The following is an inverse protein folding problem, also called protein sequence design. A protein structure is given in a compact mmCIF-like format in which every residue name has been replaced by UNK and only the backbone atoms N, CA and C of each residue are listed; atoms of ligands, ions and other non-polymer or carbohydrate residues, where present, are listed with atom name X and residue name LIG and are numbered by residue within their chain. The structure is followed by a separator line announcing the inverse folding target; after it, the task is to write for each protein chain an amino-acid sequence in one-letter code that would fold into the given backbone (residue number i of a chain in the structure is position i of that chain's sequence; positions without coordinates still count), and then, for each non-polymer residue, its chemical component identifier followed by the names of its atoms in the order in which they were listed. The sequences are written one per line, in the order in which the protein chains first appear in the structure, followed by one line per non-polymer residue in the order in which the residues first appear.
data_IF_324174178302
#
_entry.id   IF_324174178302
#
_cell.length_a   1.000
_cell.length_b   1.000
_cell.length_c   1.000
_cell.angle_alpha   90.00
_cell.angle_beta   90.00
_cell.angle_gamma   90.00
#
_symmetry.space_group_name_H-M   'P 1'
#
loop_
_entity.id
_entity.type
_entity.pdbx_description
1 polymer ?
#
# COMPACT_ATOMS: atom_id res chain seq x y z
N UNK A 1 -36.01 -8.48 15.61
CA UNK A 1 -36.20 -7.18 15.20
C UNK A 1 -37.85 -7.17 15.46
N UNK A 2 -38.12 -6.06 15.80
CA UNK A 2 -39.90 -5.70 16.24
C UNK A 2 -40.11 -4.77 15.34
N UNK A 3 -41.36 -4.31 14.79
CA UNK A 3 -41.76 -3.54 14.39
C UNK A 3 -41.93 -2.19 15.37
N UNK A 4 -41.84 -2.59 16.52
CA UNK A 4 -41.65 -1.42 17.71
C UNK A 4 -40.22 -0.35 17.89
N UNK A 5 -39.36 -1.36 17.57
CA UNK A 5 -38.19 -0.28 17.63
C UNK A 5 -37.76 -0.79 16.51
N UNK A 6 -38.30 -0.73 15.13
CA UNK A 6 -37.82 -0.07 13.53
C UNK A 6 -38.79 1.18 13.77
N UNK A 7 -39.91 1.25 14.24
CA UNK A 7 -40.80 2.44 14.41
C UNK A 7 -39.91 3.20 15.02
N UNK A 8 -39.57 3.18 16.46
CA UNK A 8 -39.37 3.92 17.23
C UNK A 8 -37.79 4.83 16.39
N UNK A 9 -37.25 4.30 15.37
CA UNK A 9 -36.40 4.62 15.10
C UNK A 9 -36.43 5.75 13.75
N UNK A 10 -37.32 4.93 13.28
CA UNK A 10 -38.12 6.28 12.35
C UNK A 10 -38.73 6.87 12.27
N UNK A 11 -39.48 7.30 13.77
CA UNK A 11 -40.17 7.78 14.11
C UNK A 11 -41.53 7.80 13.22
N UNK A 12 -41.80 6.44 13.24
CA UNK A 12 -42.97 5.91 13.01
C UNK A 12 -43.88 5.00 13.35
N UNK A 13 -45.39 5.02 13.09
CA UNK A 13 -46.25 3.75 13.77
C UNK A 13 -45.71 2.35 13.46
N UNK A 14 -45.95 1.32 14.48
CA UNK A 14 -45.24 0.14 13.85
C UNK A 14 -46.24 -0.50 12.96
N UNK A 15 -48.09 -0.47 13.02
CA UNK A 15 -48.39 -0.36 11.33
C UNK A 15 -47.65 0.22 10.63
N UNK A 16 -47.35 1.11 10.75
CA UNK A 16 -46.28 1.61 8.92
C UNK A 16 -45.33 1.10 8.44
N UNK A 17 -44.27 0.58 9.69
CA UNK A 17 -43.29 -0.17 9.51
C UNK A 17 -43.73 -1.99 9.02
N UNK A 18 -44.90 -2.22 9.37
CA UNK A 18 -45.70 -3.19 9.14
C UNK A 18 -45.98 -3.09 7.78
N UNK A 19 -46.62 -2.18 7.06
CA UNK A 19 -46.83 -1.99 5.52
C UNK A 19 -45.24 -2.11 4.78
N UNK A 20 -44.15 -1.27 5.51
CA UNK A 20 -43.12 -0.86 4.94
C UNK A 20 -42.43 -2.65 4.94
N UNK A 21 -42.56 -3.16 5.83
CA UNK A 21 -42.00 -4.60 5.46
C UNK A 21 -42.61 -5.38 4.22
N UNK A 22 -44.07 -5.39 4.21
CA UNK A 22 -44.96 -6.48 3.39
C UNK A 22 -44.30 -5.39 1.96
N UNK A 23 -44.40 -4.10 1.68
CA UNK A 23 -43.77 -3.41 0.56
C UNK A 23 -42.19 -4.12 0.53
N UNK A 24 -41.68 -4.61 1.42
CA UNK A 24 -40.22 -4.92 0.56
C UNK A 24 -39.59 -3.82 0.45
N UNK A 25 -39.88 -2.95 1.72
CA UNK A 25 -38.52 -1.67 1.21
C UNK A 25 -37.63 -2.00 1.71
N UNK A 26 -36.37 -1.52 0.75
CA UNK A 26 -34.53 -1.48 1.40
C UNK A 26 -34.49 -1.16 2.62
N UNK A 27 -34.83 0.11 3.07
CA UNK A 27 -34.31 0.16 3.93
C UNK A 27 -34.73 -0.55 5.58
N UNK A 28 -35.99 -0.84 5.46
CA UNK A 28 -36.69 -1.82 7.12
C UNK A 28 -35.71 -3.26 6.58
N UNK A 29 -34.93 -3.61 5.25
CA UNK A 29 -34.78 -5.31 4.94
C UNK A 29 -33.35 -4.82 5.52
N UNK A 30 -32.35 -3.54 5.10
CA UNK A 30 -31.62 -3.13 5.57
C UNK A 30 -31.22 -3.18 6.79
N UNK A 31 -31.81 -2.93 7.71
CA UNK A 31 -31.88 -2.77 9.28
C UNK A 31 -32.22 -4.22 9.53
N UNK A 32 -33.26 -4.59 9.46
CA UNK A 32 -33.42 -6.18 9.64
C UNK A 32 -32.48 -7.02 9.62
N UNK A 33 -31.83 -6.70 8.61
CA UNK A 33 -30.41 -7.89 8.56
C UNK A 33 -29.07 -7.85 8.89
N UNK A 34 -29.09 -6.35 9.68
CA UNK A 34 -27.88 -5.90 10.25
C UNK A 34 -27.35 -5.51 11.67
N UNK A 35 -28.92 -5.35 11.96
CA UNK A 35 -28.79 -5.04 13.34
C UNK A 35 -30.02 -5.70 14.53
N UNK A 36 -29.91 -5.81 15.56
CA UNK A 36 -30.94 -6.66 16.16
C UNK A 36 -31.66 -5.42 17.69
N UNK A 37 -32.48 -6.26 17.59
CA UNK A 37 -33.50 -4.79 18.56
C UNK A 37 -32.59 -4.33 19.58
N UNK A 38 -32.00 -5.06 20.40
CA UNK A 38 -31.05 -4.51 21.20
C UNK A 38 -29.79 -3.49 20.62
N UNK A 39 -29.13 -3.95 19.84
CA UNK A 39 -28.15 -2.79 18.63
C UNK A 39 -29.45 -1.21 18.87
N UNK A 40 -30.72 -1.76 18.06
CA UNK A 40 -31.38 0.02 18.04
C UNK A 40 -32.04 0.38 19.27
N UNK A 41 -32.29 0.01 20.24
CA UNK A 41 -32.23 0.29 21.63
C UNK A 41 -31.06 0.87 22.25
N UNK A 42 -29.73 0.45 21.90
CA UNK A 42 -28.83 0.86 22.50
C UNK A 42 -28.42 2.25 21.58
N UNK A 43 -28.87 2.06 20.20
CA UNK A 43 -28.51 3.90 19.63
C UNK A 43 -29.86 4.44 19.85
N UNK A 44 -30.62 4.33 20.22
CA UNK A 44 -31.65 5.21 20.46
C UNK A 44 -31.50 6.09 22.12
N UNK A 45 -31.12 4.80 22.51
CA UNK A 45 -30.63 5.58 23.83
C UNK A 45 -28.92 6.73 24.15
N UNK A 46 -27.88 5.89 23.38
CA UNK A 46 -27.10 6.40 23.58
C UNK A 46 -26.12 7.17 22.28
N UNK A 47 -27.02 7.12 20.75
CA UNK A 47 -26.34 7.79 19.83
C UNK A 47 -25.62 6.89 19.64
N UNK A 48 -25.09 5.66 19.68
CA UNK A 48 -23.95 4.71 19.75
C UNK A 48 -24.80 3.44 19.46
N UNK A 49 -24.02 2.49 19.08
CA UNK A 49 -23.72 0.76 18.98
C UNK A 49 -22.30 0.35 19.67
N UNK A 50 -21.95 -0.02 20.77
CA UNK A 50 -20.58 -0.35 21.43
C UNK A 50 -20.00 -1.27 20.77
N UNK A 51 -20.60 -2.18 20.39
CA UNK A 51 -19.88 -3.04 19.13
C UNK A 51 -19.02 -2.64 18.20
N UNK A 52 -19.89 -1.50 17.47
CA UNK A 52 -19.28 -0.91 16.25
C UNK A 52 -17.87 0.07 17.00
N UNK A 53 -18.50 0.93 17.73
CA UNK A 53 -17.48 1.43 18.04
C UNK A 53 -16.34 0.42 18.90
N UNK A 54 -16.45 -0.35 19.60
CA UNK A 54 -15.27 -1.32 19.93
C UNK A 54 -14.70 -1.44 18.64
N UNK A 55 -15.38 -1.94 17.50
CA UNK A 55 -14.48 -2.63 16.11
C UNK A 55 -13.63 -1.30 15.66
N UNK A 56 -14.24 0.26 16.15
CA UNK A 56 -13.40 1.01 15.41
C UNK A 56 -12.34 0.84 16.52
N UNK A 57 -12.40 1.13 17.43
CA UNK A 57 -11.14 1.17 18.71
C UNK A 57 -10.23 0.29 18.18
N UNK A 58 -10.38 -1.37 17.71
CA UNK A 58 -9.62 -2.12 17.47
C UNK A 58 -8.82 -1.82 16.22
N UNK A 59 -9.97 -1.83 15.26
CA UNK A 59 -9.00 -1.10 13.73
C UNK A 59 -8.03 -0.31 13.90
N UNK A 60 -8.05 0.87 14.96
CA UNK A 60 -7.58 2.46 14.90
C UNK A 60 -6.12 1.60 16.12
N UNK A 61 -6.81 1.26 16.88
CA UNK A 61 -5.22 0.14 17.87
C UNK A 61 -3.94 -0.78 16.51
N UNK A 62 -4.78 -1.43 16.02
CA UNK A 62 -4.19 -1.91 15.00
C UNK A 62 -2.87 -1.32 14.08
N UNK A 63 -4.01 0.04 13.42
CA UNK A 63 -3.28 1.16 12.64
C UNK A 63 -2.03 1.43 13.11
N UNK A 64 -2.48 1.77 14.45
CA UNK A 64 -1.47 2.70 15.03
C UNK A 64 0.14 1.63 15.39
N UNK A 65 -0.44 0.59 15.81
CA UNK A 65 1.11 -0.26 16.26
C UNK A 65 1.38 -0.60 15.06
N UNK A 66 1.02 -1.05 13.71
CA UNK A 66 1.64 -1.50 12.58
C UNK A 66 2.04 0.21 12.12
N UNK A 67 1.57 1.06 11.72
CA UNK A 67 2.44 2.46 11.38
C UNK A 67 4.23 2.47 12.40
N UNK A 68 3.90 2.31 13.88
CA UNK A 68 4.69 2.32 14.80
C UNK A 68 5.25 1.49 13.86
N UNK A 69 5.27 0.09 14.10
CA UNK A 69 6.46 -1.01 13.18
C UNK A 69 6.97 -0.70 11.88
N UNK A 70 6.12 -0.31 10.71
CA UNK A 70 6.08 -0.42 9.24
C UNK A 70 7.64 1.01 9.78
N UNK A 71 7.22 2.48 10.77
CA UNK A 71 8.26 2.92 10.70
C UNK A 71 10.25 2.63 10.93
N UNK A 72 9.88 1.98 12.12
CA UNK A 72 10.88 0.92 13.27
C UNK A 72 11.70 0.20 11.67
N UNK A 73 10.61 -0.57 10.90
CA UNK A 73 11.38 -1.50 10.44
C UNK A 73 13.02 -0.89 8.90
N UNK A 74 12.60 0.90 8.75
CA UNK A 74 13.46 1.60 8.04
C UNK A 74 14.10 2.34 8.80
N UNK A 75 13.61 2.86 10.09
CA UNK A 75 14.77 4.02 11.09
C UNK A 75 15.29 3.06 12.04
N UNK A 76 14.76 2.25 12.63
CA UNK A 76 15.45 1.12 13.97
C UNK A 76 16.20 -0.14 13.64
N UNK A 77 15.24 -0.82 12.84
CA UNK A 77 15.47 -1.91 12.63
C UNK A 77 16.04 -2.24 11.12
N UNK A 78 16.65 -1.18 10.49
CA UNK A 78 17.24 -0.85 9.33
C UNK A 78 18.53 -0.67 9.07
N UNK A 79 19.77 -1.07 8.45
CA UNK A 79 21.14 -0.77 8.60
C UNK A 79 21.41 0.55 8.00
N UNK A 80 20.84 1.24 7.06
CA UNK A 80 21.15 2.30 7.08
C UNK A 80 20.12 3.32 7.79
N UNK A 81 20.00 4.99 8.07
CA UNK A 81 19.58 5.79 8.01
C UNK A 81 18.20 6.07 7.73
N UNK A 82 17.51 5.05 7.08
CA UNK A 82 16.30 5.58 6.38
C UNK A 82 16.36 5.03 4.70
N UNK A 83 15.35 4.38 3.91
CA UNK A 83 15.34 3.88 3.18
C UNK A 83 15.75 4.34 1.40
N UNK A 84 16.12 5.89 1.97
CA UNK A 84 16.63 6.63 1.03
C UNK A 84 18.02 6.25 0.88
N UNK A 85 18.53 5.61 1.67
CA UNK A 85 20.18 5.60 2.09
C UNK A 85 20.78 4.17 1.85
N UNK A 86 19.76 3.10 1.54
CA UNK A 86 20.04 2.16 0.78
C UNK A 86 20.39 1.78 -0.36
N UNK A 87 20.95 0.57 -0.76
CA UNK A 87 21.35 0.38 -2.48
C UNK A 87 20.19 0.43 -3.01
N UNK A 88 20.51 1.49 -4.34
CA UNK A 88 18.99 1.45 -5.00
C UNK A 88 18.62 0.49 -5.56
N UNK A 89 19.29 -0.92 -5.79
CA UNK A 89 18.29 -2.30 -6.41
C UNK A 89 17.54 -2.15 -5.03
N UNK A 90 17.85 -2.03 -3.89
CA UNK A 90 16.77 -2.28 -2.62
C UNK A 90 15.39 -1.42 -2.96
N UNK A 91 15.81 -0.10 -2.83
CA UNK A 91 14.62 0.97 -3.24
C UNK A 91 14.09 0.56 -4.56
N UNK A 92 14.60 0.00 -5.40
CA UNK A 92 14.09 -0.41 -6.90
C UNK A 92 12.99 -1.28 -6.35
N UNK A 93 13.41 -1.97 -5.58
CA UNK A 93 12.87 -3.50 -5.34
C UNK A 93 11.92 -3.20 -4.49
N UNK A 94 12.42 -2.44 -3.08
CA UNK A 94 10.80 -2.27 -2.27
C UNK A 94 9.63 -1.61 -3.28
N UNK A 95 10.16 -0.51 -4.09
CA UNK A 95 8.52 0.00 -4.73
C UNK A 95 8.25 -0.73 -5.24
N UNK A 96 8.63 -1.26 -6.46
CA UNK A 96 8.10 -2.67 -6.81
C UNK A 96 6.99 -3.16 -6.58
N UNK A 97 7.96 -3.86 -4.97
CA UNK A 97 7.00 -4.72 -3.74
C UNK A 97 5.75 -4.03 -3.66
N UNK A 98 5.81 -2.92 -3.67
CA UNK A 98 4.26 -2.37 -2.84
C UNK A 98 3.48 -2.01 -4.03
N UNK A 99 4.22 -1.60 -5.33
CA UNK A 99 2.99 -1.85 -6.64
C UNK A 99 2.42 -3.10 -6.78
N UNK A 100 3.37 -4.33 -6.84
CA UNK A 100 2.58 -5.68 -6.70
C UNK A 100 1.52 -5.62 -5.92
N UNK A 101 1.76 -5.48 -4.39
CA UNK A 101 0.94 -5.30 -3.63
C UNK A 101 -0.14 -4.83 -3.38
N UNK A 102 -0.07 -3.63 -4.77
CA UNK A 102 -1.60 -2.60 -5.11
C UNK A 102 -2.27 -2.84 -5.71
N UNK A 103 -1.92 -4.12 -7.27
CA UNK A 103 -2.18 -4.51 -7.93
C UNK A 103 -3.08 -5.54 -7.23
N UNK A 104 -2.65 -6.89 -6.12
CA UNK A 104 -3.28 -7.83 -5.78
C UNK A 104 -4.36 -7.51 -5.06
N UNK A 105 -4.18 -6.18 -3.84
CA UNK A 105 -5.38 -5.88 -3.42
C UNK A 105 -6.70 -5.57 -4.54
N UNK A 106 -6.16 -5.02 -5.92
CA UNK A 106 -7.43 -4.51 -6.92
C UNK A 106 -7.84 -5.81 -7.60
N UNK A 107 -7.32 -6.59 -7.83
CA UNK A 107 -7.76 -7.75 -8.16
C UNK A 107 -8.51 -8.85 -7.48
N UNK A 108 -8.93 -8.40 -6.43
CA UNK A 108 -10.24 -9.08 -5.53
C UNK A 108 -9.82 -10.59 -5.37
N UNK A 109 -9.03 -11.27 -5.78
CA UNK A 109 -8.82 -12.58 -5.63
C UNK A 109 -7.93 -12.87 -4.44
N UNK A 110 -8.61 -12.44 -3.11
CA UNK A 110 -7.83 -12.36 -1.98
C UNK A 110 -8.02 -13.71 -1.47
N UNK A 111 -7.26 -14.64 -2.30
CA UNK A 111 -6.85 -16.28 -1.52
C UNK A 111 -5.60 -16.51 -0.52
N UNK A 112 -5.93 -16.11 0.63
CA UNK A 112 -5.24 -16.75 1.54
C UNK A 112 -3.43 -16.50 1.54
N UNK A 113 -3.03 -15.85 1.06
CA UNK A 113 -1.49 -15.04 0.41
C UNK A 113 -0.96 -14.46 1.98
N UNK A 114 0.13 -15.28 2.84
CA UNK A 114 0.61 -14.70 3.64
C UNK A 114 1.62 -13.54 3.19
N UNK A 115 1.96 -12.17 3.79
CA UNK A 115 2.74 -11.28 3.39
C UNK A 115 3.87 -11.98 2.97
N UNK A 116 5.04 -12.79 3.55
CA UNK A 116 6.12 -13.67 3.37
C UNK A 116 6.08 -13.93 2.07
N UNK A 117 5.16 -14.52 1.87
CA UNK A 117 4.45 -15.59 0.05
C UNK A 117 4.66 -14.79 -1.12
N UNK A 118 3.82 -13.42 -0.65
CA UNK A 118 4.11 -12.43 -1.71
C UNK A 118 5.69 -12.02 -1.68
N UNK A 119 5.69 -11.31 -0.26
CA UNK A 119 7.16 -10.86 -0.60
C UNK A 119 8.58 -11.47 -1.45
N UNK A 120 8.55 -13.15 -0.75
CA UNK A 120 9.61 -14.10 -1.95
C UNK A 120 9.05 -14.05 -3.08
N UNK A 121 7.60 -13.79 -3.76
CA UNK A 121 7.27 -14.27 -5.10
C UNK A 121 7.82 -12.49 -5.62
N UNK A 122 7.99 -11.85 -5.08
CA UNK A 122 8.18 -10.38 -5.62
C UNK A 122 9.53 -10.32 -5.91
N UNK A 123 10.41 -10.61 -4.90
CA UNK A 123 12.06 -10.87 -5.06
C UNK A 123 11.99 -11.70 -5.90
N UNK A 124 11.73 -12.72 -6.56
CA UNK A 124 11.90 -13.45 -7.71
C UNK A 124 11.40 -12.37 -8.97
N UNK A 125 10.26 -12.05 -8.87
CA UNK A 125 9.54 -11.73 -10.10
C UNK A 125 10.51 -10.10 -10.62
N UNK A 126 11.23 -9.09 -9.16
CA UNK A 126 11.82 -8.34 -9.80
C UNK A 126 13.17 -8.80 -10.44
N UNK A 127 13.70 -9.82 -9.77
CA UNK A 127 15.14 -10.36 -10.45
C UNK A 127 15.04 -10.64 -11.78
N UNK A 128 14.00 -11.61 -12.32
CA UNK A 128 13.91 -12.49 -13.30
C UNK A 128 13.22 -10.88 -14.27
N UNK A 129 12.42 -10.13 -14.42
CA UNK A 129 12.70 -9.02 -14.78
C UNK A 129 13.69 -7.90 -15.35
N UNK A 130 14.61 -8.06 -14.31
CA UNK A 130 15.98 -7.42 -14.35
C UNK A 130 16.80 -8.01 -15.54
N UNK A 131 16.96 -9.16 -14.78
CA UNK A 131 17.53 -10.41 -15.77
C UNK A 131 17.15 -10.31 -17.12
N UNK A 132 15.96 -10.74 -17.54
CA UNK A 132 15.28 -11.07 -18.51
C UNK A 132 15.71 -9.41 -19.75
N UNK A 133 15.46 -8.39 -18.68
CA UNK A 133 15.57 -6.88 -19.71
C UNK A 133 17.45 -7.07 -20.16
N UNK A 134 18.37 -7.32 -19.73
CA UNK A 134 19.54 -7.60 -19.58
C UNK A 134 20.48 -8.86 -20.83
N UNK A 135 19.09 -9.44 -20.50
CA UNK A 135 19.72 -10.63 -21.55
C UNK A 135 18.79 -10.41 -23.15
N UNK A 136 17.82 -9.52 -23.17
CA UNK A 136 17.90 -8.59 -24.40
C UNK A 136 18.42 -7.24 -25.04
N UNK A 137 19.22 -6.75 -24.55
CA UNK A 137 20.07 -6.04 -24.87
C UNK A 137 21.67 -6.27 -25.50
N UNK A 138 21.86 -7.72 -25.65
CA UNK A 138 22.75 -8.59 -25.90
C UNK A 138 22.98 -8.57 -27.67
N UNK A 139 23.79 -8.52 -28.03
CA UNK A 139 24.39 -8.64 -29.47
C UNK A 139 24.48 -10.20 -30.28
N UNK A 140 24.61 -10.33 -31.50
CA UNK A 140 24.95 -11.76 -31.90
C UNK A 140 25.56 -12.48 -32.15
N UNK A 141 27.10 -11.89 -31.08
CA UNK A 141 28.53 -12.60 -31.43
C UNK A 141 28.60 -13.83 -30.12
N UNK A 142 28.77 -15.32 -30.27
CA UNK A 142 28.76 -16.15 -29.25
C UNK A 142 29.86 -15.95 -28.29
N UNK A 143 30.72 -15.24 -28.67
CA UNK A 143 32.07 -15.25 -27.50
C UNK A 143 31.79 -14.02 -26.85
N UNK A 144 31.37 -13.25 -27.36
CA UNK A 144 30.96 -11.94 -26.65
C UNK A 144 29.82 -12.27 -25.62
N UNK A 145 28.65 -13.15 -26.23
CA UNK A 145 27.66 -13.63 -25.46
C UNK A 145 27.84 -14.36 -24.11
N UNK A 146 28.79 -15.32 -23.74
CA UNK A 146 29.12 -16.30 -22.46
C UNK A 146 29.60 -15.00 -21.71
N UNK A 147 30.50 -14.29 -22.21
CA UNK A 147 31.27 -13.39 -21.47
C UNK A 147 30.50 -12.13 -20.45
N UNK A 148 29.13 -11.95 -21.54
CA UNK A 148 28.83 -11.03 -20.82
C UNK A 148 27.54 -11.94 -20.14
N UNK A 149 26.61 -13.04 -20.25
CA UNK A 149 25.56 -14.09 -19.34
C UNK A 149 27.01 -14.16 -17.42
N UNK A 150 27.85 -14.73 -18.21
CA UNK A 150 28.80 -14.49 -16.72
C UNK A 150 28.75 -12.94 -15.83
N UNK A 151 28.71 -12.31 -16.70
CA UNK A 151 29.00 -10.65 -15.71
C UNK A 151 27.47 -10.47 -15.28
N UNK A 152 26.50 -10.40 -16.05
CA UNK A 152 25.11 -10.88 -15.94
C UNK A 152 24.51 -11.43 -14.43
N UNK A 153 25.19 -13.11 -14.83
CA UNK A 153 25.10 -13.66 -13.35
C UNK A 153 25.59 -13.32 -12.25
N UNK A 154 26.68 -12.53 -12.19
CA UNK A 154 27.57 -11.85 -11.19
C UNK A 154 27.15 -11.14 -10.80
N UNK A 155 26.30 -10.21 -11.52
CA UNK A 155 25.30 -8.64 -10.97
C UNK A 155 24.54 -9.34 -10.65
N UNK A 156 23.84 -10.30 -11.19
CA UNK A 156 22.40 -10.94 -9.96
C UNK A 156 22.74 -10.81 -8.66
N UNK A 157 23.69 -11.99 -8.71
CA UNK A 157 24.15 -12.28 -7.44
C UNK A 157 24.54 -11.82 -6.46
N UNK A 158 24.98 -10.56 -6.83
CA UNK A 158 25.25 -9.45 -6.31
C UNK A 158 24.24 -8.40 -5.57
N UNK A 159 23.14 -8.13 -7.35
CA UNK A 159 21.85 -7.70 -6.59
C UNK A 159 21.03 -8.15 -5.64
N UNK A 160 20.53 -9.95 -5.85
CA UNK A 160 19.48 -10.82 -4.91
C UNK A 160 20.24 -10.42 -3.47
N UNK A 161 21.96 -10.50 -2.88
CA UNK A 161 22.51 -10.66 -1.73
C UNK A 161 22.48 -9.42 -1.12
N UNK A 162 22.01 -8.09 -2.18
CA UNK A 162 21.82 -6.80 -1.62
C UNK A 162 20.85 -6.62 -1.29
N UNK A 163 19.19 -7.26 -1.78
CA UNK A 163 18.41 -7.05 -1.81
C UNK A 163 17.80 -8.16 -0.17
N UNK A 164 18.09 -9.77 -0.12
CA UNK A 164 18.32 -10.48 1.07
C UNK A 164 18.91 -9.83 2.37
N UNK A 165 20.05 -8.96 1.94
CA UNK A 165 20.43 -8.29 3.38
C UNK A 165 19.62 -7.17 3.80
N UNK A 166 18.71 -6.72 3.08
CA UNK A 166 17.80 -5.44 3.50
C UNK A 166 16.58 -6.10 3.63
N UNK A 167 16.02 -7.09 3.16
CA UNK A 167 14.59 -7.67 3.79
C UNK A 167 14.51 -7.61 4.84
N UNK A 168 15.43 -8.21 6.04
CA UNK A 168 15.62 -7.92 7.25
C UNK A 168 14.73 -7.07 7.77
N UNK A 169 14.56 -6.02 7.47
CA UNK A 169 14.03 -5.23 7.70
C UNK A 169 11.99 -5.29 7.84
N UNK A 170 11.73 -6.86 6.99
CA UNK A 170 10.46 -7.19 7.30
C UNK A 170 10.34 -8.19 8.19
N UNK A 171 11.33 -8.85 9.08
CA UNK A 171 11.21 -9.40 10.19
C UNK A 171 10.22 -9.04 11.19
N UNK A 172 10.22 -8.26 11.33
CA UNK A 172 9.26 -7.57 12.50
C UNK A 172 7.74 -7.35 11.84
N UNK A 173 7.68 -7.90 10.98
CA UNK A 173 6.42 -7.25 10.32
C UNK A 173 5.49 -8.56 10.55
N UNK A 174 3.84 -8.53 11.24
CA UNK A 174 2.96 -9.75 11.81
C UNK A 174 2.30 -9.72 10.78
N UNK A 175 1.49 -10.40 10.40
CA UNK A 175 0.22 -11.20 9.32
C UNK A 175 -0.23 -9.84 9.60
N UNK A 176 -0.45 -9.09 10.33
CA UNK A 176 -1.15 -8.00 10.76
C UNK A 176 -0.79 -6.16 10.08
N UNK A 177 0.65 -6.34 9.76
CA UNK A 177 1.38 -5.84 8.60
C UNK A 177 0.63 -5.51 7.50
N UNK A 178 0.11 -6.61 7.19
CA UNK A 178 -0.66 -7.21 5.53
C UNK A 178 -2.03 -6.33 5.43
N UNK A 179 -3.21 -6.19 6.71
CA UNK A 179 -3.91 -5.45 6.01
C UNK A 179 -3.77 -4.03 6.29
N UNK A 180 -2.67 -3.71 7.50
CA UNK A 180 -2.37 -2.28 7.25
C UNK A 180 -1.36 -1.42 6.24
N UNK A 181 -0.87 -2.46 5.18
CA UNK A 181 -0.25 -2.11 3.72
C UNK A 181 -1.66 -2.03 2.70
N UNK A 182 -2.87 -2.60 3.10
CA UNK A 182 -4.17 -2.75 2.07
C UNK A 182 -4.75 -1.48 2.49
N UNK A 183 -4.19 -1.24 4.02
CA UNK A 183 -5.24 -0.04 4.04
C UNK A 183 -4.23 1.53 3.45
N UNK A 184 -2.94 1.13 3.70
CA UNK A 184 -2.38 2.60 3.06
C UNK A 184 -2.51 2.31 1.67
N UNK A 185 -2.07 1.40 1.09
CA UNK A 185 -1.99 1.89 -1.16
C UNK A 185 -3.13 1.76 -1.66
N UNK A 186 -4.09 1.72 -0.68
CA UNK A 186 -5.68 1.78 -0.86
C UNK A 186 -6.14 3.40 -1.04
N UNK A 187 -5.35 4.27 -0.51
CA UNK A 187 -5.31 5.81 -0.32
C UNK A 187 -3.57 5.74 -0.95
N UNK A 188 -3.33 5.62 -1.62
CA UNK A 188 -1.70 6.10 -2.28
C UNK A 188 -0.70 6.34 -1.08
N UNK A 189 -0.76 6.17 0.04
CA UNK A 189 0.17 6.19 0.70
C UNK A 189 -0.30 7.29 1.34
N UNK A 190 -1.67 8.48 0.94
CA UNK A 190 -1.58 9.95 1.15
C UNK A 190 -1.49 10.13 2.88
N UNK A 191 -1.61 9.49 3.91
CA UNK A 191 -1.58 9.62 5.21
C UNK A 191 -0.09 9.44 5.14
N UNK A 192 0.66 9.34 4.34
CA UNK A 192 2.58 9.75 4.54
C UNK A 192 2.87 10.86 4.51
N UNK A 193 2.02 11.50 3.15
CA UNK A 193 2.43 12.60 2.37
C UNK A 193 2.03 13.97 4.09
N UNK A 194 1.39 13.58 4.44
CA UNK A 194 0.49 14.99 5.25
C UNK A 194 1.09 14.58 6.69
N UNK A 195 2.16 13.21 6.84
CA UNK A 195 2.89 13.67 7.79
C UNK A 195 3.86 14.78 8.07
N UNK A 196 4.66 14.58 8.80
CA UNK A 196 5.93 15.58 9.14
C UNK A 196 6.72 14.70 9.28
N UNK A 197 7.27 13.58 9.07
CA UNK A 197 8.71 12.59 9.04
C UNK A 197 8.72 12.53 7.37
N UNK A 198 10.12 12.89 7.26
CA UNK A 198 10.82 12.15 5.94
C UNK A 198 10.80 11.31 5.26
N UNK A 199 10.91 10.15 5.94
CA UNK A 199 10.91 8.46 5.72
C UNK A 199 9.82 8.42 5.30
N UNK A 200 8.72 8.89 6.01
CA UNK A 200 7.42 8.06 5.82
C UNK A 200 6.95 9.19 4.10
N UNK A 201 7.14 10.47 3.93
CA UNK A 201 7.38 11.34 2.29
C UNK A 201 7.94 10.55 1.48
N UNK A 202 8.97 9.90 2.08
CA UNK A 202 10.05 9.34 1.30
C UNK A 202 9.49 8.03 0.23
N UNK A 203 8.88 7.28 1.51
CA UNK A 203 8.24 6.24 1.17
C UNK A 203 6.83 6.46 0.06
N UNK A 204 6.21 7.43 0.28
CA UNK A 204 4.92 8.16 -0.56
C UNK A 204 5.27 8.52 -1.83
N UNK A 205 6.66 9.16 -1.88
CA UNK A 205 6.67 9.83 -3.37
C UNK A 205 7.21 8.80 -3.88
N UNK A 206 8.06 8.09 -3.88
CA UNK A 206 8.64 6.55 -4.32
C UNK A 206 7.46 5.98 -4.80
N UNK A 207 6.71 5.19 -3.78
CA UNK A 207 5.52 4.29 -4.28
C UNK A 207 5.01 5.31 -5.73
N UNK A 208 4.30 6.49 -4.95
CA UNK A 208 3.45 6.82 -6.65
C UNK A 208 4.44 7.02 -7.83
N UNK A 209 5.48 7.49 -7.40
CA UNK A 209 6.34 7.60 -8.82
C UNK A 209 6.03 6.12 -9.31
N UNK A 210 6.52 4.99 -8.55
CA UNK A 210 6.92 3.48 -9.32
C UNK A 210 5.17 3.29 -9.56
N UNK A 211 4.19 3.47 -8.93
CA UNK A 211 3.19 2.73 -9.02
C UNK A 211 2.47 3.42 -10.69
N UNK A 212 2.49 5.03 -10.86
CA UNK A 212 2.14 5.90 -11.97
C UNK A 212 3.07 5.21 -13.55
N UNK A 213 4.40 4.95 -12.73
CA UNK A 213 5.13 4.66 -14.23
C UNK A 213 5.42 3.33 -13.70
N UNK A 214 4.67 2.51 -13.88
CA UNK A 214 4.65 0.99 -13.54
C UNK A 214 5.02 -0.04 -14.43
N UNK A 215 5.20 0.87 -16.22
CA UNK A 215 5.00 0.12 -17.11
C UNK A 215 6.44 1.24 -17.95
N UNK A 216 7.06 2.00 -16.74
CA UNK A 216 8.31 2.37 -17.50
C UNK A 216 9.59 1.13 -17.13
N UNK A 217 10.22 1.06 -18.35
CA UNK A 217 10.93 -0.10 -17.77
C UNK A 217 12.51 0.50 -17.08
N UNK A 218 12.99 1.60 -17.40
CA UNK A 218 14.25 2.27 -16.99
C UNK A 218 13.51 3.15 -15.67
N UNK A 219 14.32 1.52 -14.42
CA UNK A 219 13.76 2.52 -12.52
C UNK A 219 14.42 4.24 -12.26
N UNK A 220 15.91 4.05 -13.15
CA UNK A 220 16.46 5.00 -13.31
C UNK A 220 16.09 6.33 -13.42
N UNK A 221 15.12 6.39 -14.55
CA UNK A 221 14.00 7.38 -14.23
C UNK A 221 13.03 7.71 -13.31
N UNK A 222 12.68 6.79 -12.49
CA UNK A 222 11.88 6.88 -11.66
C UNK A 222 12.66 7.24 -9.83
N UNK A 223 14.03 6.77 -10.29
CA UNK A 223 14.91 7.47 -9.06
C UNK A 223 15.22 9.18 -9.30
N UNK A 224 15.57 9.48 -10.65
CA UNK A 224 15.42 10.61 -10.68
C UNK A 224 14.61 11.37 -10.40
N UNK A 225 13.39 11.38 -10.81
CA UNK A 225 11.44 11.87 -10.79
C UNK A 225 11.84 12.23 -9.21
N UNK A 226 11.97 11.10 -8.42
CA UNK A 226 11.64 11.00 -6.68
C UNK A 226 12.77 11.89 -6.22
N UNK A 227 13.61 12.03 -6.63
CA UNK A 227 15.07 12.68 -6.17
C UNK A 227 14.71 14.37 -6.47
N UNK A 228 14.24 14.29 -7.96
CA UNK A 228 13.87 16.38 -8.12
C UNK A 228 12.63 16.82 -6.92
N UNK A 229 11.76 15.75 -6.95
CA UNK A 229 10.50 16.08 -6.18
C UNK A 229 10.67 16.50 -4.91
N UNK A 230 11.92 15.81 -4.44
CA UNK A 230 12.10 15.90 -2.99
C UNK A 230 13.16 17.10 -2.79
N UNK A 231 14.06 16.91 -3.88
CA UNK A 231 15.21 18.75 -3.86
C UNK A 231 14.28 19.97 -3.99
N UNK A 232 12.94 19.54 -4.56
CA UNK A 232 11.93 21.06 -4.90
C UNK A 232 11.06 21.02 -3.42
N UNK A 233 11.23 19.87 -2.77
CA UNK A 233 10.54 20.39 -1.34
C UNK A 233 11.54 20.85 -0.53
N UNK A 234 13.10 20.42 -0.08
CA UNK A 234 13.70 20.97 0.25
C UNK A 234 13.90 22.58 -0.18
N UNK A 235 13.79 23.32 -1.27
CA UNK A 235 14.26 24.46 -1.60
C UNK A 235 12.89 25.45 -1.60
N UNK A 236 11.31 24.76 -1.35
CA UNK A 236 10.15 25.63 -1.12
C UNK A 236 9.77 25.67 0.12
N UNK A 237 10.02 24.46 1.23
CA UNK A 237 9.48 24.55 2.56
C UNK A 237 7.84 24.20 2.64
N UNK A 238 7.39 23.78 1.39
CA UNK A 238 5.64 23.14 1.56
C UNK A 238 5.93 21.70 1.92
N UNK A 239 4.46 21.61 1.98
CA UNK A 239 4.52 20.11 2.03
C UNK A 239 4.50 19.30 0.55
N UNK A 240 4.48 18.35 0.18
CA UNK A 240 4.27 17.68 -1.48
C UNK A 240 3.10 16.77 -1.61
N UNK A 241 2.33 17.53 -2.06
CA UNK A 241 0.74 16.92 -3.07
C UNK A 241 1.06 16.11 -3.90
N UNK A 242 0.03 15.18 -4.13
CA UNK A 242 -0.25 14.17 -5.36
C UNK A 242 0.11 14.67 -6.68
N UNK A 243 -0.54 15.99 -6.47
CA UNK A 243 -0.36 17.28 -8.10
C UNK A 243 1.07 17.60 -8.30
N UNK A 244 1.85 17.74 -6.88
CA UNK A 244 3.34 18.05 -7.26
C UNK A 244 4.15 16.87 -7.86
N UNK A 245 3.39 15.45 -7.29
CA UNK A 245 4.20 14.20 -8.08
C UNK A 245 3.65 14.11 -9.16
N UNK A 246 2.78 14.29 -9.29
CA UNK A 246 1.63 14.34 -11.54
C UNK A 246 2.98 14.92 -11.85
N UNK A 247 2.92 16.53 -11.71
CA UNK A 247 3.38 17.58 -12.32
C UNK A 247 5.35 16.97 -12.47
N UNK A 248 5.77 16.21 -12.13
CA UNK A 248 7.29 16.15 -12.44
C UNK A 248 7.35 14.50 -13.12
N UNK A 249 6.19 14.17 -12.99
CA UNK A 249 5.69 12.84 -13.51
C UNK A 249 5.71 13.23 -15.60
N UNK A 250 4.45 13.92 -15.52
CA UNK A 250 4.56 14.71 -16.89
C UNK A 250 5.60 15.47 -17.44
N UNK A 251 6.68 16.33 -16.85
CA UNK A 251 7.29 17.04 -17.36
C UNK A 251 8.55 15.96 -18.02
N UNK A 252 9.08 14.98 -17.14
CA UNK A 252 10.11 13.80 -17.88
C UNK A 252 8.93 13.17 -18.95
N UNK A 253 7.78 12.71 -18.98
CA UNK A 253 7.65 12.45 -20.44
C UNK A 253 7.05 13.02 -21.74
N UNK A 254 7.70 14.67 -21.58
CA UNK A 254 7.95 15.63 -22.55
C UNK A 254 8.96 16.29 -22.61
N UNK A 255 10.31 15.27 -22.26
CA UNK A 255 11.63 15.41 -22.55
C UNK A 255 12.00 14.54 -23.46
N UNK A 256 11.07 13.33 -23.25
CA UNK A 256 11.89 11.44 -23.98
C UNK A 256 10.92 11.73 -25.45
#
# INVERSE_FOLDING_TARGET
MTNTNIARLFKMTSQGIGKWKKEKRPIVIFVEKYFTDENIDEFLETGKIQKFEYFNTIQRSIIEKNQKIYLRSFTEKFRYEGLASAYDIFIQFYFSFLVELKELFENKNQASFQLYDVLTSSVNNFLIKRYSKSLMSLSSDKKLQKETIENLNYENNRDLRNIQKNTMCFNIWGEDMFFYLEYLLKDNLQIFLDSDNEELIFHAVGFNVYYNLKDEYNDEIKDIIISNILEDKSKTNKKITMDDIYHHIKQQNNIS
#
